data_IF_643840190890
#
_entry.id   IF_643840190890
#
_cell.length_a   1.000
_cell.length_b   1.000
_cell.length_c   1.000
_cell.angle_alpha   90.00
_cell.angle_beta   90.00
_cell.angle_gamma   90.00
#
_symmetry.space_group_name_H-M   'P 1'
#
loop_
_entity.id
_entity.type
_entity.pdbx_description
1 polymer ?
#
# COMPACT_ATOMS: atom_id res chain seq x y z
N UNK A 1 -39.29 0.62 26.45
CA UNK A 1 -38.49 0.35 25.36
C UNK A 1 -37.44 1.01 25.58
N UNK A 2 -36.20 0.48 26.04
CA UNK A 2 -34.81 0.86 26.12
C UNK A 2 -34.14 1.27 24.89
N UNK A 3 -34.27 2.80 24.69
CA UNK A 3 -33.31 3.48 23.15
C UNK A 3 -32.20 2.91 23.88
N UNK A 4 -31.52 2.93 24.50
CA UNK A 4 -30.11 2.75 25.06
C UNK A 4 -29.29 1.11 24.73
N UNK A 5 -30.28 0.23 24.57
CA UNK A 5 -30.03 -1.16 23.97
C UNK A 5 -29.66 -1.35 22.69
N UNK A 6 -30.34 -0.07 22.24
CA UNK A 6 -30.65 -0.12 20.79
C UNK A 6 -29.09 0.96 20.27
N UNK A 7 -28.59 2.04 21.13
CA UNK A 7 -27.39 2.60 21.08
C UNK A 7 -26.39 1.81 21.14
N UNK A 8 -26.30 1.20 22.21
CA UNK A 8 -24.67 0.27 22.68
C UNK A 8 -24.84 -0.72 21.49
N UNK A 9 -25.78 -1.61 20.54
CA UNK A 9 -25.60 -2.39 19.57
C UNK A 9 -24.97 -1.35 18.38
N UNK A 10 -25.01 0.04 18.13
CA UNK A 10 -24.73 0.16 16.74
C UNK A 10 -23.34 0.82 17.56
N UNK A 11 -23.05 1.35 18.26
CA UNK A 11 -21.75 1.80 19.05
C UNK A 11 -20.68 0.51 18.48
N UNK A 12 -21.35 -0.96 19.27
CA UNK A 12 -20.64 -1.77 19.24
C UNK A 12 -20.04 -2.34 18.07
N UNK A 13 -21.04 -2.00 16.61
CA UNK A 13 -20.29 -2.52 15.39
C UNK A 13 -19.89 -1.47 14.79
N UNK A 14 -19.76 0.00 15.02
CA UNK A 14 -18.41 0.97 14.72
C UNK A 14 -17.59 0.36 14.56
N UNK A 15 -17.24 -0.28 16.26
CA UNK A 15 -15.97 -0.36 16.78
C UNK A 15 -15.25 -1.53 15.92
N UNK A 16 -15.85 -2.70 16.17
CA UNK A 16 -16.01 -3.97 15.41
C UNK A 16 -15.65 -3.32 13.72
N UNK A 17 -16.18 -2.71 13.28
CA UNK A 17 -16.14 -2.17 11.76
C UNK A 17 -14.86 -1.13 11.65
N UNK A 18 -14.18 -0.90 12.94
CA UNK A 18 -13.30 -0.10 12.73
C UNK A 18 -12.12 -0.78 12.93
N UNK A 19 -12.19 -1.48 14.58
CA UNK A 19 -11.04 -2.38 14.16
C UNK A 19 -10.79 -3.27 12.89
N UNK A 20 -11.54 -3.45 12.27
CA UNK A 20 -11.48 -4.86 10.87
C UNK A 20 -11.07 -2.94 10.07
N UNK A 21 -11.28 -2.02 9.76
CA UNK A 21 -10.54 -0.92 8.88
C UNK A 21 -8.92 -0.87 9.41
N UNK A 22 -8.82 -1.00 10.69
CA UNK A 22 -7.62 -0.43 10.44
C UNK A 22 -6.60 -2.08 10.96
N UNK A 23 -6.96 -2.85 11.14
CA UNK A 23 -6.56 -4.18 11.05
C UNK A 23 -6.28 -4.36 9.22
N UNK A 24 -6.94 -3.99 8.08
CA UNK A 24 -6.78 -3.93 7.30
C UNK A 24 -5.63 -2.92 6.46
N UNK A 25 -5.63 -1.76 7.29
CA UNK A 25 -4.87 -0.42 6.87
C UNK A 25 -3.30 -0.78 7.41
N UNK A 26 -3.15 -1.32 8.61
CA UNK A 26 -1.64 -2.15 9.21
C UNK A 26 -1.26 -2.74 8.12
N UNK A 27 -2.25 -3.81 7.95
CA UNK A 27 -1.93 -5.00 7.19
C UNK A 27 -1.15 -4.58 5.67
N UNK A 28 -1.50 -3.70 5.09
CA UNK A 28 -1.20 -3.39 3.85
C UNK A 28 -0.40 -2.46 3.95
N UNK A 29 -0.04 -2.03 4.91
CA UNK A 29 0.97 -1.15 5.17
C UNK A 29 2.63 -1.68 5.24
N UNK A 30 2.60 -2.92 6.59
CA UNK A 30 3.55 -3.47 6.79
C UNK A 30 3.48 -4.11 5.38
N UNK A 31 2.97 -4.72 4.69
CA UNK A 31 2.97 -5.59 3.53
C UNK A 31 3.49 -4.91 1.87
N UNK A 32 3.43 -3.64 2.26
CA UNK A 32 4.02 -2.54 1.04
C UNK A 32 5.12 -2.49 1.92
N UNK A 33 5.28 -2.07 2.89
CA UNK A 33 6.82 -1.77 3.18
C UNK A 33 7.81 -2.88 3.05
N UNK A 34 7.50 -4.20 3.09
CA UNK A 34 8.13 -5.40 2.72
C UNK A 34 8.45 -5.58 1.21
N UNK A 35 7.23 -5.38 0.51
CA UNK A 35 7.88 -4.82 -0.96
C UNK A 35 8.22 -3.97 -1.18
N UNK A 36 8.66 -2.72 -1.28
CA UNK A 36 9.34 -1.64 -0.80
C UNK A 36 10.83 -2.31 -0.35
N UNK A 37 11.24 -3.01 0.26
CA UNK A 37 12.32 -3.19 0.71
C UNK A 37 13.12 -4.34 -0.56
N UNK A 38 11.97 -4.79 -1.30
CA UNK A 38 12.90 -5.79 -2.36
C UNK A 38 13.20 -5.01 -3.63
N UNK A 39 12.70 -3.57 -3.38
CA UNK A 39 13.64 -3.12 -4.42
C UNK A 39 14.58 -1.98 -4.66
N UNK A 40 15.50 -1.60 -5.55
CA UNK A 40 17.05 -0.90 -5.52
C UNK A 40 16.55 0.53 -4.73
N UNK A 41 17.52 0.71 -3.83
CA UNK A 41 17.75 2.28 -2.95
C UNK A 41 17.64 3.14 -4.53
N UNK A 42 18.02 3.05 -5.40
CA UNK A 42 18.12 4.50 -6.25
C UNK A 42 17.95 4.00 -7.63
N UNK A 43 17.32 5.08 -8.38
CA UNK A 43 16.44 4.75 -9.65
C UNK A 43 17.21 4.08 -10.69
N UNK A 44 18.85 5.03 -10.77
CA UNK A 44 19.66 4.49 -11.65
C UNK A 44 19.94 2.63 -11.64
N UNK A 45 19.82 2.09 -10.37
CA UNK A 45 19.96 1.03 -10.32
C UNK A 45 18.45 0.03 -11.14
N UNK A 46 17.62 0.70 -10.96
CA UNK A 46 16.51 -0.22 -11.77
C UNK A 46 16.38 -0.20 -13.16
N UNK A 47 17.79 0.78 -13.71
CA UNK A 47 18.00 1.18 -15.23
C UNK A 47 18.45 -0.07 -16.09
N UNK A 48 17.93 -0.41 -17.12
CA UNK A 48 18.49 -1.63 -18.03
C UNK A 48 19.69 -0.99 -18.73
N UNK A 49 20.53 -1.92 -18.61
CA UNK A 49 21.94 -1.89 -19.56
C UNK A 49 21.69 -1.51 -21.48
N UNK A 50 20.35 -1.26 -21.70
CA UNK A 50 20.22 -1.37 -23.18
C UNK A 50 19.55 0.06 -22.96
N UNK A 51 19.73 0.57 -22.09
CA UNK A 51 18.55 2.22 -22.06
C UNK A 51 19.98 3.34 -22.41
N UNK A 52 19.33 3.74 -23.43
CA UNK A 52 20.40 5.25 -23.96
C UNK A 52 21.16 5.81 -22.70
N UNK A 53 22.57 6.40 -22.65
CA UNK A 53 23.00 6.35 -21.27
C UNK A 53 22.71 8.41 -21.24
N UNK A 54 21.92 9.29 -22.04
CA UNK A 54 21.56 10.58 -21.75
C UNK A 54 20.04 9.88 -21.33
N UNK A 55 19.37 8.97 -21.64
CA UNK A 55 18.45 8.75 -20.74
C UNK A 55 18.59 7.77 -19.43
N UNK A 56 19.56 7.45 -18.79
CA UNK A 56 20.02 6.94 -17.58
C UNK A 56 20.05 8.15 -16.93
N UNK A 57 21.01 9.40 -17.14
CA UNK A 57 21.15 10.07 -16.87
C UNK A 57 19.91 11.08 -16.23
N UNK A 58 18.97 10.84 -16.46
CA UNK A 58 18.02 11.27 -16.19
C UNK A 58 17.15 10.75 -15.01
N UNK A 59 17.62 9.50 -14.76
CA UNK A 59 17.31 8.89 -13.59
C UNK A 59 18.44 9.37 -12.07
N UNK A 60 19.37 10.57 -12.74
CA UNK A 60 20.09 10.56 -11.45
C UNK A 60 19.64 11.99 -10.94
N UNK A 61 19.19 12.32 -9.87
CA UNK A 61 19.22 13.86 -9.10
C UNK A 61 18.21 13.60 -7.87
N UNK A 62 18.54 14.44 -7.48
CA UNK A 62 17.18 14.45 -6.05
C UNK A 62 15.65 14.50 -6.55
N UNK A 63 15.15 15.16 -7.70
CA UNK A 63 13.71 14.98 -8.08
C UNK A 63 13.58 13.83 -8.76
N UNK A 64 14.57 13.36 -9.68
CA UNK A 64 14.74 11.58 -10.13
C UNK A 64 14.39 10.65 -9.01
N UNK A 65 15.15 10.97 -8.13
CA UNK A 65 14.86 10.13 -6.41
C UNK A 65 13.47 10.53 -6.42
N UNK A 66 12.95 11.70 -5.94
CA UNK A 66 11.89 11.71 -5.66
C UNK A 66 10.60 10.89 -6.25
N UNK A 67 10.29 11.15 -7.35
CA UNK A 67 9.62 10.72 -8.36
C UNK A 67 9.94 9.39 -8.13
N UNK A 68 10.93 9.14 -7.90
CA UNK A 68 11.05 7.13 -8.26
C UNK A 68 10.34 6.42 -6.43
N UNK A 69 10.73 7.20 -5.67
CA UNK A 69 10.43 6.72 -4.47
C UNK A 69 8.75 6.86 -4.19
N UNK A 70 8.10 7.66 -5.00
CA UNK A 70 6.67 7.69 -4.98
C UNK A 70 6.03 6.87 -6.10
N UNK A 71 6.84 6.69 -7.24
CA UNK A 71 6.39 5.49 -8.24
C UNK A 71 6.48 4.13 -7.26
N UNK A 72 7.53 3.69 -6.81
CA UNK A 72 7.99 2.21 -5.84
C UNK A 72 6.95 2.45 -4.46
N UNK A 73 6.63 3.25 -3.90
CA UNK A 73 5.52 3.60 -3.05
C UNK A 73 4.24 3.26 -3.66
N UNK A 74 4.21 4.01 -4.52
CA UNK A 74 2.63 3.90 -5.30
C UNK A 74 2.08 2.26 -5.80
N UNK A 75 3.14 1.70 -6.40
CA UNK A 75 3.34 0.01 -6.78
C UNK A 75 2.96 -0.82 -5.84
N UNK A 76 3.64 -0.55 -4.73
CA UNK A 76 3.97 -1.81 -3.49
C UNK A 76 2.26 -1.77 -2.81
N UNK A 77 1.87 -0.36 -2.83
CA UNK A 77 0.68 0.05 -2.11
C UNK A 77 -0.09 -0.61 -2.90
N UNK A 78 -0.61 -0.14 -3.96
CA UNK A 78 -1.66 -0.91 -4.97
C UNK A 78 -1.25 -2.26 -5.13
N UNK A 79 -0.09 -2.66 -5.03
CA UNK A 79 0.03 -4.43 -4.84
C UNK A 79 -0.64 -5.08 -3.32
N UNK A 80 -0.34 -4.53 -2.54
CA UNK A 80 -0.71 -4.89 -1.31
C UNK A 80 -2.14 -4.95 -1.22
N UNK A 81 -2.83 -4.09 -1.55
CA UNK A 81 -4.28 -3.54 -1.57
C UNK A 81 -4.90 -5.21 -2.15
N UNK A 82 -4.21 -5.42 -3.41
CA UNK A 82 -4.88 -6.01 -4.54
C UNK A 82 -4.23 -7.78 -3.94
N UNK A 83 -3.80 -7.37 -2.77
CA UNK A 83 -3.61 -9.61 -2.29
C UNK A 83 -4.31 -9.30 -1.46
N UNK A 84 -4.42 -8.08 -0.53
CA UNK A 84 -5.31 -8.23 0.89
C UNK A 84 -7.09 -8.36 0.51
N UNK A 85 -7.23 -8.07 -1.13
CA UNK A 85 -8.57 -8.02 -1.20
C UNK A 85 -8.77 -9.76 -2.19
N UNK A 86 -7.53 -10.17 -2.54
CA UNK A 86 -7.57 -11.45 -2.86
C UNK A 86 -7.64 -12.54 -1.83
N UNK A 87 -7.19 -12.63 -0.34
CA UNK A 87 -6.64 -12.88 0.87
C UNK A 87 -8.21 -12.58 1.41
N UNK A 88 -9.29 -11.75 1.53
CA UNK A 88 -10.31 -11.37 2.27
C UNK A 88 -11.28 -11.06 1.10
N UNK A 89 -11.58 -11.59 0.20
CA UNK A 89 -12.66 -11.37 -1.09
C UNK A 89 -13.70 -11.33 0.09
N UNK A 90 -14.36 -10.41 -0.48
CA UNK A 90 -16.02 -9.99 -0.09
C UNK A 90 -17.48 -10.79 -0.27
N UNK A 91 -16.70 -11.98 0.14
CA UNK A 91 -17.40 -13.26 -0.14
C UNK A 91 -17.93 -13.57 -1.98
N UNK A 92 -17.86 -15.24 -1.77
CA UNK A 92 -17.81 -15.38 -2.79
C UNK A 92 -19.17 -16.49 -3.52
N UNK A 93 -20.81 -15.50 -2.76
CA UNK A 93 -21.99 -15.84 -2.87
C UNK A 93 -22.59 -15.70 -3.64
#
# INVERSE_FOLDING_TARGET
MNAYLTYDRIEDRRWVEQQLTDEKEKWIDDRAKELIAMFPKYALQMSSLFLPKEAQMALVGEKAEEAYNDYVTRICYDRAEEEWDRLHPICPF
#
